data_IF_979503398080
#
_entry.id   IF_979503398080
#
_cell.length_a   1.000
_cell.length_b   1.000
_cell.length_c   1.000
_cell.angle_alpha   90.00
_cell.angle_beta   90.00
_cell.angle_gamma   90.00
#
_symmetry.space_group_name_H-M   'P 1'
#
loop_
_entity.id
_entity.type
_entity.pdbx_description
1 polymer ?
#
# COMPACT_ATOMS: atom_id res chain seq x y z
N UNK A 1 34.59 -15.74 10.33
CA UNK A 1 34.08 -15.37 11.71
C UNK A 1 32.66 -15.00 11.36
N UNK A 2 31.74 -16.43 11.39
CA UNK A 2 30.39 -16.16 11.70
C UNK A 2 29.50 -15.01 12.48
N UNK A 3 29.20 -13.85 11.86
CA UNK A 3 28.42 -13.07 12.21
C UNK A 3 26.96 -14.08 12.94
N UNK A 4 26.99 -14.11 14.29
CA UNK A 4 26.14 -14.42 14.70
C UNK A 4 24.66 -13.06 14.65
N UNK A 5 23.42 -13.75 14.33
CA UNK A 5 22.37 -12.64 14.32
C UNK A 5 22.49 -12.01 15.09
N UNK A 6 22.49 -10.56 15.24
CA UNK A 6 22.20 -9.49 15.88
C UNK A 6 20.79 -10.13 16.92
N UNK A 7 20.73 -10.35 18.52
CA UNK A 7 19.01 -10.16 19.22
C UNK A 7 18.63 -9.31 18.99
N UNK A 8 17.41 -9.41 18.46
CA UNK A 8 17.00 -8.35 18.02
C UNK A 8 16.21 -8.20 19.65
N UNK A 9 16.31 -7.03 20.19
CA UNK A 9 15.54 -6.24 21.38
C UNK A 9 14.12 -6.52 20.89
N UNK A 10 12.87 -7.42 21.61
CA UNK A 10 11.90 -7.27 21.39
C UNK A 10 11.17 -5.99 21.71
N UNK A 11 11.75 -4.81 21.78
CA UNK A 11 11.44 -3.57 22.38
C UNK A 11 11.26 -2.77 20.75
N UNK A 12 9.68 -2.06 20.83
CA UNK A 12 9.43 -1.30 20.11
C UNK A 12 10.28 0.25 19.76
N UNK A 13 10.65 0.38 18.74
CA UNK A 13 11.49 1.79 18.75
C UNK A 13 10.85 2.77 17.88
N UNK A 14 10.69 3.54 18.69
CA UNK A 14 9.96 5.55 18.22
C UNK A 14 10.88 5.77 17.04
N UNK A 15 10.57 5.89 15.82
CA UNK A 15 11.20 6.73 14.71
C UNK A 15 10.26 8.26 14.59
N UNK A 16 11.47 9.23 14.32
CA UNK A 16 10.72 10.48 13.65
C UNK A 16 11.47 10.53 12.21
N UNK A 17 10.15 11.12 11.91
CA UNK A 17 10.12 11.50 10.05
C UNK A 17 11.69 12.35 10.49
N UNK A 18 11.99 12.47 9.26
CA UNK A 18 12.83 13.33 8.47
C UNK A 18 12.47 14.45 7.62
N UNK A 19 11.04 14.37 7.30
CA UNK A 19 10.54 15.19 6.30
C UNK A 19 8.94 15.37 6.89
N UNK A 20 8.44 16.55 7.09
CA UNK A 20 7.03 16.46 7.19
C UNK A 20 6.79 17.51 6.31
N UNK A 21 5.23 17.24 5.84
CA UNK A 21 4.21 18.12 5.50
C UNK A 21 3.16 18.27 5.45
N UNK A 22 2.42 19.26 4.56
CA UNK A 22 0.73 19.36 4.26
C UNK A 22 0.47 19.30 2.90
N UNK A 23 0.09 18.08 2.39
CA UNK A 23 0.24 17.99 0.75
C UNK A 23 -1.64 19.29 0.18
N UNK A 24 -1.52 19.43 -0.90
CA UNK A 24 -2.94 19.98 -1.66
C UNK A 24 -4.11 19.17 -1.33
N UNK A 25 -4.89 19.50 -1.66
CA UNK A 25 -5.91 18.33 -2.10
C UNK A 25 -5.43 17.83 -2.89
N UNK A 26 -6.07 16.09 -2.48
CA UNK A 26 -5.48 15.02 -3.58
C UNK A 26 -6.16 15.07 -5.19
N UNK A 27 -7.69 15.43 -5.10
CA UNK A 27 -8.57 15.66 -5.82
C UNK A 27 -7.64 16.83 -6.42
N UNK A 28 -7.01 17.74 -6.37
CA UNK A 28 -6.58 19.21 -7.03
C UNK A 28 -5.16 19.15 -7.65
N UNK A 29 -4.82 17.82 -7.59
CA UNK A 29 -3.07 17.70 -8.24
C UNK A 29 -3.60 16.72 -9.21
N UNK A 30 -3.09 17.34 -10.53
CA UNK A 30 -3.03 17.08 -11.70
C UNK A 30 -2.28 15.52 -11.80
N UNK A 31 -2.97 14.31 -12.08
CA UNK A 31 -2.19 13.35 -12.87
C UNK A 31 -1.54 12.92 -13.72
N UNK A 32 -0.12 12.97 -13.42
CA UNK A 32 0.54 12.56 -14.58
C UNK A 32 0.40 11.68 -15.80
N UNK A 33 0.43 12.11 -16.81
CA UNK A 33 0.83 11.42 -18.55
C UNK A 33 1.39 9.78 -17.70
N UNK A 34 0.40 8.38 -18.22
CA UNK A 34 2.19 7.17 -17.56
C UNK A 34 3.19 7.56 -18.06
N UNK A 35 4.21 6.80 -16.88
CA UNK A 35 5.78 6.87 -17.19
C UNK A 35 5.66 5.53 -17.70
N UNK A 36 6.36 5.49 -18.54
CA UNK A 36 6.58 4.20 -18.86
C UNK A 36 7.90 3.13 -17.75
N UNK A 37 7.77 2.06 -17.18
CA UNK A 37 8.79 1.48 -16.30
C UNK A 37 8.48 0.82 -16.42
N UNK A 38 10.23 0.66 -16.83
CA UNK A 38 11.26 -0.96 -17.17
C UNK A 38 10.70 -1.89 -16.39
N UNK A 39 10.18 -2.46 -17.11
CA UNK A 39 9.30 -4.49 -17.21
C UNK A 39 10.69 -4.78 -15.37
N UNK A 40 10.17 -4.94 -14.11
CA UNK A 40 10.58 -5.06 -12.96
C UNK A 40 9.81 -6.61 -12.82
N UNK A 41 9.78 -7.01 -13.15
CA UNK A 41 9.94 -8.93 -13.39
C UNK A 41 11.19 -8.69 -12.33
N UNK A 42 9.78 -9.56 -10.68
CA UNK A 42 10.76 -10.34 -10.10
C UNK A 42 10.65 -11.42 -10.70
N UNK A 43 11.90 -11.84 -10.95
CA UNK A 43 12.49 -13.63 -11.39
C UNK A 43 11.16 -14.58 -10.78
N UNK A 44 10.44 -14.86 -11.22
CA UNK A 44 9.55 -15.86 -10.49
C UNK A 44 10.81 -17.68 -10.15
N UNK A 45 10.95 -17.12 -9.14
CA UNK A 45 12.21 -18.22 -8.56
C UNK A 45 10.90 -19.67 -8.36
N UNK A 46 11.39 -20.19 -9.31
CA UNK A 46 10.83 -21.21 -9.43
C UNK A 46 11.12 -22.33 -8.19
N UNK A 47 10.41 -22.09 -7.40
CA UNK A 47 10.31 -23.22 -6.18
C UNK A 47 10.36 -24.52 -6.93
N UNK A 48 10.90 -25.09 -7.24
CA UNK A 48 10.79 -26.74 -7.34
C UNK A 48 9.57 -26.89 -6.38
N UNK A 49 8.44 -27.02 -6.93
CA UNK A 49 7.49 -28.22 -6.22
C UNK A 49 7.72 -28.95 -5.77
N UNK A 50 8.30 -29.14 -4.37
CA UNK A 50 7.84 -30.08 -3.62
C UNK A 50 6.98 -30.67 -3.52
N UNK A 51 6.81 -32.00 -4.15
CA UNK A 51 5.98 -33.02 -3.95
C UNK A 51 4.84 -32.91 -2.54
N UNK A 52 4.74 -32.15 -1.74
CA UNK A 52 4.20 -32.38 -0.83
C UNK A 52 3.08 -33.36 -0.88
N UNK A 53 3.79 -34.80 -0.26
CA UNK A 53 2.48 -35.78 -0.12
C UNK A 53 1.92 -35.31 0.87
N UNK A 54 0.13 -34.76 0.73
CA UNK A 54 -0.51 -34.51 1.60
C UNK A 54 -1.07 -35.69 1.97
N UNK A 55 -0.22 -36.04 3.11
CA UNK A 55 -0.82 -36.84 4.22
C UNK A 55 -2.45 -36.77 4.76
N UNK A 56 -3.22 -37.37 4.46
CA UNK A 56 -4.36 -37.26 5.22
C UNK A 56 -4.28 -36.85 6.63
N UNK A 57 -4.44 -35.75 7.23
CA UNK A 57 -4.62 -34.71 7.79
C UNK A 57 -6.37 -35.26 8.09
N UNK A 58 -6.70 -35.71 9.13
CA UNK A 58 -8.04 -35.29 9.85
C UNK A 58 -8.29 -33.90 10.28
N UNK A 59 -7.40 -32.77 9.73
CA UNK A 59 -8.27 -31.89 9.75
C UNK A 59 -8.22 -31.08 8.75
N UNK A 60 -8.33 -31.94 7.62
CA UNK A 60 -8.94 -31.52 6.31
C UNK A 60 -10.40 -31.19 6.08
N UNK A 61 -11.16 -30.58 6.19
CA UNK A 61 -12.19 -29.78 5.92
C UNK A 61 -12.63 -30.83 4.24
N UNK A 62 -13.31 -32.17 5.01
CA UNK A 62 -13.70 -32.57 3.45
C UNK A 62 -15.37 -32.62 3.10
N UNK A 63 -16.04 -31.25 3.82
CA UNK A 63 -17.23 -30.48 3.26
C UNK A 63 -17.66 -29.20 3.48
N UNK A 64 -18.00 -28.24 2.71
CA UNK A 64 -18.25 -27.03 2.46
C UNK A 64 -18.98 -26.80 3.99
N UNK A 65 -18.68 -25.87 4.68
CA UNK A 65 -19.66 -25.49 5.51
C UNK A 65 -20.87 -24.62 5.18
N UNK A 66 -21.77 -24.47 6.17
CA UNK A 66 -22.79 -24.06 5.33
C UNK A 66 -22.43 -22.58 5.40
N UNK A 67 -22.32 -21.75 4.13
CA UNK A 67 -22.63 -20.51 4.23
C UNK A 67 -23.35 -19.74 5.31
N UNK A 68 -22.72 -19.20 6.06
CA UNK A 68 -23.45 -18.10 7.38
C UNK A 68 -23.27 -17.02 7.74
N UNK A 69 -22.26 -16.77 5.81
CA UNK A 69 -21.84 -14.88 5.50
C UNK A 69 -23.69 -14.75 5.30
N UNK A 70 -24.14 -13.25 5.40
CA UNK A 70 -25.23 -12.91 4.50
C UNK A 70 -24.80 -12.67 2.90
N UNK A 71 -25.20 -12.29 2.22
CA UNK A 71 -25.41 -11.68 0.75
C UNK A 71 -24.68 -10.60 0.78
N UNK A 72 -23.83 -10.20 -0.16
CA UNK A 72 -22.60 -8.89 -0.71
C UNK A 72 -24.25 -7.84 -1.25
N UNK A 73 -24.57 -6.83 -0.13
CA UNK A 73 -25.27 -5.44 -0.52
C UNK A 73 -24.92 -5.29 -1.84
N UNK A 74 -23.76 -5.21 -2.34
CA UNK A 74 -22.89 -4.53 -3.47
C UNK A 74 -21.93 -4.73 -3.85
N UNK A 75 -21.51 -4.81 -4.62
CA UNK A 75 -20.19 -5.45 -5.52
C UNK A 75 -19.98 -4.62 -6.44
N UNK A 76 -18.56 -3.87 -6.90
CA UNK A 76 -18.02 -3.69 -7.91
C UNK A 76 -16.48 -4.41 -8.25
N UNK A 77 -15.79 -4.36 -9.58
CA UNK A 77 -14.68 -4.54 -9.87
C UNK A 77 -13.97 -3.19 -9.29
N UNK A 78 -12.66 -4.00 -8.48
CA UNK A 78 -11.59 -2.87 -8.12
C UNK A 78 -10.41 -2.57 -9.22
N UNK A 79 -9.15 -2.28 -8.26
CA UNK A 79 -7.63 -2.24 -9.61
C UNK A 79 -7.37 -3.92 -9.54
N UNK A 80 -7.06 -3.70 -10.79
CA UNK A 80 -5.86 -5.17 -11.14
C UNK A 80 -4.36 -5.03 -11.97
N UNK A 81 -4.09 -5.51 -12.21
CA UNK A 81 -2.64 -6.17 -12.83
C UNK A 81 -2.79 -4.92 -14.69
N UNK A 82 -4.53 -4.88 -14.83
CA UNK A 82 -4.44 -4.25 -15.67
C UNK A 82 -4.47 -2.67 -16.09
N UNK A 83 -5.02 -1.88 -14.40
CA UNK A 83 -4.74 -0.65 -14.43
C UNK A 83 -3.37 -0.38 -13.83
N UNK A 84 -2.26 -1.18 -13.41
CA UNK A 84 -1.01 -1.10 -13.36
C UNK A 84 -0.51 -0.91 -14.59
N UNK A 85 -0.95 -1.97 -15.76
CA UNK A 85 -0.28 -1.97 -17.07
C UNK A 85 -0.84 -0.42 -17.81
N UNK A 86 -2.03 -0.25 -17.63
CA UNK A 86 -2.20 1.19 -18.13
C UNK A 86 -1.69 2.50 -17.69
N UNK A 87 -1.67 2.48 -16.47
CA UNK A 87 -0.95 4.06 -15.73
C UNK A 87 0.66 3.96 -15.89
N UNK A 88 1.21 2.30 -15.62
CA UNK A 88 2.71 2.46 -15.28
C UNK A 88 3.40 1.84 -16.85
N UNK A 89 2.93 1.62 -17.56
CA UNK A 89 3.14 0.44 -18.45
C UNK A 89 3.80 -0.83 -18.30
N UNK A 90 3.55 -1.26 -16.57
CA UNK A 90 3.88 -2.82 -16.52
C UNK A 90 2.72 -3.83 -15.89
N UNK A 91 2.30 -4.95 -15.90
CA UNK A 91 2.30 -5.84 -14.86
C UNK A 91 2.60 -6.24 -13.94
N UNK A 92 2.51 -5.94 -12.80
CA UNK A 92 3.44 -6.22 -11.48
C UNK A 92 2.80 -7.56 -10.76
N UNK A 93 3.54 -8.25 -10.24
CA UNK A 93 3.27 -9.44 -9.30
C UNK A 93 4.31 -9.59 -8.05
N UNK A 94 4.08 -9.73 -6.87
CA UNK A 94 2.51 -9.76 -6.95
C UNK A 94 2.03 -8.84 -6.88
N UNK A 95 0.50 -8.74 -6.94
CA UNK A 95 -0.31 -6.99 -7.03
C UNK A 95 -0.22 -6.37 -5.58
N UNK A 96 0.14 -7.07 -4.66
CA UNK A 96 0.16 -6.52 -3.08
C UNK A 96 -1.08 -5.78 -2.63
N UNK A 97 -1.93 -6.06 -2.91
CA UNK A 97 -3.51 -5.55 -3.11
C UNK A 97 -3.90 -5.67 -1.59
N UNK A 98 -4.01 -3.50 -1.30
CA UNK A 98 -4.40 -3.30 -0.22
C UNK A 98 -6.06 -2.43 -0.23
N UNK A 99 -6.86 -2.81 1.01
CA UNK A 99 -7.78 -1.66 0.54
C UNK A 99 -8.85 -1.37 1.97
N UNK A 100 -9.37 -0.59 1.77
CA UNK A 100 -10.12 -0.28 3.63
C UNK A 100 -11.33 0.23 3.28
N UNK A 101 -11.89 0.30 4.03
CA UNK A 101 -13.22 0.81 3.93
C UNK A 101 -13.93 1.54 5.02
N UNK A 102 -13.85 3.28 4.40
CA UNK A 102 -13.99 3.89 6.12
C UNK A 102 -15.43 4.65 5.82
N UNK A 103 -16.04 5.82 6.29
CA UNK A 103 -16.97 6.16 7.00
C UNK A 103 -18.15 6.51 5.44
N UNK A 104 -17.13 6.71 4.43
CA UNK A 104 -18.13 7.21 3.25
C UNK A 104 -17.49 6.59 2.05
N UNK A 105 -16.37 5.96 1.99
CA UNK A 105 -15.50 6.03 0.87
C UNK A 105 -14.66 4.61 1.08
N UNK A 106 -14.58 3.69 0.09
CA UNK A 106 -13.42 2.74 -0.19
C UNK A 106 -12.56 3.44 -0.84
N UNK A 107 -11.23 2.54 -0.44
CA UNK A 107 -9.46 3.17 -1.06
C UNK A 107 -9.27 2.20 -1.64
N UNK A 108 -8.76 1.55 -2.32
CA UNK A 108 -7.64 0.72 -2.72
C UNK A 108 -6.60 0.99 -3.59
N UNK A 109 -5.55 -0.05 -3.16
CA UNK A 109 -4.27 0.31 -3.99
C UNK A 109 -3.86 -0.90 -4.34
N UNK A 110 -3.34 -1.47 -5.71
CA UNK A 110 -3.01 -2.67 -5.77
C UNK A 110 -1.23 -1.90 -6.42
N UNK A 111 -0.33 -2.41 -5.76
CA UNK A 111 1.09 -2.27 -6.13
C UNK A 111 1.45 -0.44 -6.23
N UNK A 112 1.35 0.19 -7.30
CA UNK A 112 2.17 1.06 -8.08
C UNK A 112 0.75 2.33 -8.15
N UNK A 113 -0.45 2.06 -8.29
CA UNK A 113 -1.55 2.83 -8.56
C UNK A 113 -2.66 2.55 -7.18
N UNK A 114 -3.77 3.53 -7.06
CA UNK A 114 -4.52 3.51 -6.28
C UNK A 114 -5.53 4.12 -6.97
N UNK A 115 -6.43 3.92 -6.41
CA UNK A 115 -7.90 4.68 -6.50
C UNK A 115 -9.77 4.67 -5.32
N UNK A 116 -9.86 5.27 -5.72
CA UNK A 116 -11.23 5.80 -4.55
C UNK A 116 -12.51 5.60 -4.81
N UNK A 117 -13.41 5.15 -4.37
CA UNK A 117 -14.62 5.15 -4.61
C UNK A 117 -15.51 5.52 -3.38
N UNK A 118 -16.87 5.96 -3.89
CA UNK A 118 -17.73 5.78 -2.82
C UNK A 118 -18.22 4.39 -2.50
N UNK A 119 -19.17 4.76 -0.97
CA UNK A 119 -19.86 3.16 -1.00
C UNK A 119 -21.25 2.84 -1.94
N UNK A 120 -21.57 3.93 -3.01
CA UNK A 120 -22.51 3.04 -4.23
C UNK A 120 -20.98 2.78 -5.25
N UNK A 121 -20.19 2.54 -5.08
CA UNK A 121 -19.00 2.13 -6.44
C UNK A 121 -18.89 3.08 -7.04
N UNK A 122 -19.27 4.45 -7.46
CA UNK A 122 -18.78 5.31 -8.03
C UNK A 122 -17.36 5.87 -8.12
N UNK A 123 -16.53 5.71 -8.74
CA UNK A 123 -15.21 6.40 -8.33
C UNK A 123 -14.84 7.63 -8.38
N UNK A 124 -14.46 7.82 -6.93
CA UNK A 124 -14.53 9.78 -7.02
C UNK A 124 -13.19 10.46 -7.03
N UNK A 125 -12.30 9.21 -7.03
CA UNK A 125 -11.29 9.70 -7.47
C UNK A 125 -10.02 8.16 -7.91
N UNK A 126 -9.26 8.69 -9.43
CA UNK A 126 -9.54 9.83 -9.95
C UNK A 126 -10.85 9.92 -10.75
N UNK A 127 -11.13 11.45 -10.86
CA UNK A 127 -12.65 11.49 -11.42
C UNK A 127 -12.49 11.17 -12.48
N UNK A 128 -14.38 10.70 -12.50
CA UNK A 128 -14.22 10.48 -14.32
C UNK A 128 -15.18 11.65 -14.89
N UNK A 129 -15.07 11.95 -16.74
CA UNK A 129 -13.65 11.05 -17.25
C UNK A 129 -12.65 11.28 -16.64
N UNK A 130 -11.76 10.57 -16.59
CA UNK A 130 -10.08 10.68 -16.29
C UNK A 130 -9.10 9.15 -16.14
N UNK A 131 -8.19 9.15 -15.81
CA UNK A 131 -7.72 7.81 -15.62
C UNK A 131 -8.53 6.90 -15.03
N UNK A 132 -7.65 5.57 -15.06
CA UNK A 132 -8.55 5.10 -14.40
C UNK A 132 -7.76 4.56 -12.87
N UNK A 133 -7.02 5.13 -12.89
CA UNK A 133 -6.20 5.02 -11.70
C UNK A 133 -5.12 6.32 -11.34
N UNK A 134 -4.76 6.18 -10.21
CA UNK A 134 -3.53 7.10 -10.40
C UNK A 134 -2.27 6.37 -9.26
N UNK A 135 -1.09 6.56 -10.12
CA UNK A 135 -0.03 6.31 -9.79
C UNK A 135 0.14 6.61 -7.90
N UNK A 136 1.01 5.20 -7.22
CA UNK A 136 1.16 5.49 -5.74
C UNK A 136 1.45 6.62 -5.33
N UNK A 137 2.99 7.29 -5.91
CA UNK A 137 4.03 8.46 -5.70
C UNK A 137 3.19 9.81 -5.89
N UNK A 138 1.82 9.79 -6.99
CA UNK A 138 0.99 10.93 -6.72
C UNK A 138 0.88 11.56 -5.36
N UNK A 139 0.82 10.59 -4.32
CA UNK A 139 0.17 11.13 -2.90
C UNK A 139 1.01 12.34 -2.49
N UNK A 140 2.75 12.15 -2.83
CA UNK A 140 3.84 12.54 -2.43
C UNK A 140 4.19 13.63 -3.40
N UNK A 141 3.36 14.11 -4.28
CA UNK A 141 3.65 14.94 -5.36
C UNK A 141 3.90 16.32 -4.26
N UNK A 142 5.65 17.06 -4.79
CA UNK A 142 5.33 18.59 -4.27
C UNK A 142 6.15 18.19 -2.93
N UNK A 143 6.29 16.48 -2.81
CA UNK A 143 6.92 16.64 -1.28
C UNK A 143 8.20 16.74 -1.58
N UNK A 144 8.83 16.44 -2.35
CA UNK A 144 10.28 16.18 -2.03
C UNK A 144 11.08 15.20 -1.60
N UNK A 145 12.35 14.40 -2.28
CA UNK A 145 13.20 13.59 -1.95
C UNK A 145 12.89 12.44 -2.42
N UNK A 146 12.94 11.12 -1.78
CA UNK A 146 12.90 9.71 -2.23
C UNK A 146 11.32 9.12 -2.70
N UNK A 147 10.55 9.78 -1.43
CA UNK A 147 8.71 9.21 -1.85
C UNK A 147 8.06 10.17 -2.41
N UNK A 148 8.56 11.20 -3.31
CA UNK A 148 8.28 12.09 -4.21
C UNK A 148 8.80 10.93 -5.46
N UNK A 149 9.86 10.71 -5.49
CA UNK A 149 10.65 10.08 -7.14
C UNK A 149 10.81 8.69 -6.70
N UNK A 150 10.55 8.14 -6.44
CA UNK A 150 10.41 6.58 -6.22
C UNK A 150 9.15 5.94 -6.07
N UNK A 151 8.26 5.18 -6.81
CA UNK A 151 6.88 4.83 -6.51
C UNK A 151 7.30 3.62 -6.74
N UNK A 152 7.75 2.96 -5.52
CA UNK A 152 8.42 1.23 -5.28
C UNK A 152 7.61 0.45 -4.91
N UNK A 153 5.86 0.62 -4.66
CA UNK A 153 5.21 -0.24 -3.73
C UNK A 153 5.30 -0.67 -2.41
N UNK A 154 4.55 -1.86 -2.22
CA UNK A 154 4.49 -2.53 -1.18
C UNK A 154 3.52 -1.84 -0.09
N UNK A 155 2.75 -1.08 -0.26
CA UNK A 155 1.49 0.25 0.24
C UNK A 155 0.85 -1.18 1.07
N UNK A 156 0.12 0.19 1.79
CA UNK A 156 -0.77 -0.28 2.98
C UNK A 156 -1.51 0.96 2.94
N UNK A 157 -2.92 0.50 2.84
CA UNK A 157 -4.24 1.66 3.03
C UNK A 157 -4.97 0.96 3.96
N UNK A 158 -4.74 1.30 5.43
CA UNK A 158 -5.99 1.48 6.26
C UNK A 158 -6.78 2.55 6.62
N UNK A 159 -8.26 2.34 7.37
CA UNK A 159 -9.18 3.24 8.05
C UNK A 159 -8.82 3.27 9.17
N UNK A 160 -8.73 4.34 10.48
CA UNK A 160 -8.30 4.58 11.52
C UNK A 160 -9.81 5.17 11.78
N UNK A 161 -10.35 3.98 12.21
CA UNK A 161 -11.91 4.48 12.89
C UNK A 161 -11.84 5.28 14.23
N UNK A 162 -11.37 5.46 15.01
CA UNK A 162 -10.77 6.27 16.39
C UNK A 162 -10.57 8.12 16.05
N UNK A 163 -9.62 7.91 14.79
CA UNK A 163 -9.31 8.92 14.24
C UNK A 163 -10.25 9.91 13.48
N UNK A 164 -11.24 8.83 12.83
CA UNK A 164 -11.96 9.21 11.83
C UNK A 164 -10.66 9.74 10.49
N UNK A 165 -9.43 8.95 10.44
CA UNK A 165 -8.77 9.43 9.27
C UNK A 165 -8.25 8.38 8.49
N UNK A 166 -7.91 8.52 7.24
CA UNK A 166 -7.10 6.84 6.30
C UNK A 166 -5.57 7.54 6.70
N UNK A 167 -5.34 6.48 6.72
CA UNK A 167 -3.65 6.14 6.60
C UNK A 167 -3.13 5.49 5.12
N UNK A 168 -2.31 6.15 4.66
CA UNK A 168 -1.43 5.18 3.45
C UNK A 168 0.08 5.12 3.54
N UNK A 169 0.56 4.22 2.94
CA UNK A 169 1.76 4.42 3.10
C UNK A 169 2.49 3.39 2.09
N UNK A 170 3.71 3.69 1.27
CA UNK A 170 4.33 3.11 0.76
C UNK A 170 6.23 2.64 1.03
N UNK A 171 6.42 2.17 0.77
CA UNK A 171 8.00 2.57 0.36
C UNK A 171 8.74 3.18 -0.52
N UNK A 172 10.17 3.81 -0.22
CA UNK A 172 10.90 3.82 -1.09
C UNK A 172 12.32 3.48 -0.93
N UNK A 173 13.09 2.60 -2.38
CA UNK A 173 13.84 1.59 -1.33
C UNK A 173 14.90 2.04 -3.15
N UNK A 174 14.33 2.30 -4.43
CA UNK A 174 15.05 2.04 -5.46
C UNK A 174 16.39 2.70 -5.44
N UNK A 175 16.60 3.37 -4.24
CA UNK A 175 17.90 4.46 -4.34
C UNK A 175 19.13 3.34 -4.68
N UNK A 176 20.31 3.75 -5.21
CA UNK A 176 21.64 2.86 -5.34
C UNK A 176 22.03 2.49 -3.68
N UNK A 177 21.50 3.24 -2.63
CA UNK A 177 22.24 3.16 -1.12
C UNK A 177 21.32 3.58 -0.16
N UNK A 178 21.45 2.79 1.24
CA UNK A 178 20.57 3.15 1.77
C UNK A 178 21.19 4.93 2.49
N UNK A 179 20.44 5.34 3.24
CA UNK A 179 18.65 5.07 4.09
C UNK A 179 17.57 4.58 3.12
N UNK A 180 17.34 3.70 2.94
CA UNK A 180 15.58 3.52 2.63
C UNK A 180 14.51 4.36 3.56
N UNK A 181 13.54 4.44 2.77
CA UNK A 181 12.37 5.24 3.25
C UNK A 181 11.19 4.46 3.06
N UNK A 182 10.46 4.54 4.69
CA UNK A 182 9.08 4.42 4.62
C UNK A 182 8.28 5.73 4.68
N UNK A 183 7.41 5.35 3.34
CA UNK A 183 6.61 7.44 3.01
C UNK A 183 5.04 6.75 3.83
N UNK A 184 4.82 7.82 4.78
CA UNK A 184 3.39 7.57 5.45
C UNK A 184 2.29 8.78 5.19
N UNK A 185 1.39 8.53 4.67
CA UNK A 185 0.47 9.40 4.94
C UNK A 185 -0.73 9.70 5.57
N UNK A 186 -1.21 10.44 6.44
CA UNK A 186 -2.27 10.06 6.75
C UNK A 186 -3.48 11.66 6.69
N UNK A 187 -4.79 10.93 6.23
CA UNK A 187 -5.63 12.30 5.72
C UNK A 187 -6.12 13.37 6.75
N UNK A 188 -6.20 14.48 6.38
CA UNK A 188 -6.78 15.38 7.56
C UNK A 188 -7.78 15.30 7.64
N UNK A 189 -9.05 14.89 7.03
CA UNK A 189 -10.07 14.52 7.70
C UNK A 189 -10.48 13.04 7.04
N UNK A 190 -12.12 12.80 7.34
CA UNK A 190 -12.11 11.37 6.65
C UNK A 190 -12.41 11.12 5.03
N UNK A 191 -12.17 12.59 4.72
CA UNK A 191 -12.51 12.39 2.97
C UNK A 191 -11.16 12.15 2.38
N UNK A 192 -10.69 11.28 2.08
CA UNK A 192 -9.09 10.53 1.07
C UNK A 192 -8.66 11.39 -0.14
N UNK A 193 -9.78 12.21 -0.32
CA UNK A 193 -9.77 12.97 -1.90
C UNK A 193 -9.22 14.87 -1.28
N UNK A 194 -9.02 15.14 0.08
CA UNK A 194 -8.77 15.70 0.58
C UNK A 194 -7.41 16.18 0.60
N UNK A 195 -6.91 16.78 1.81
CA UNK A 195 -5.25 17.01 2.16
C UNK A 195 -4.69 16.00 3.24
N UNK A 196 -3.90 15.92 3.17
CA UNK A 196 -2.49 14.31 3.52
C UNK A 196 -1.53 15.18 4.58
N UNK A 197 -0.96 15.09 5.87
CA UNK A 197 0.18 15.02 6.16
C UNK A 197 0.37 13.84 5.57
N UNK A 198 1.88 13.96 5.73
CA UNK A 198 3.30 13.48 4.58
C UNK A 198 4.32 13.51 5.84
N UNK A 199 4.86 12.48 5.95
CA UNK A 199 5.94 12.20 6.44
C UNK A 199 6.90 10.69 6.05
N UNK A 200 8.17 11.42 6.14
CA UNK A 200 9.34 10.40 5.26
C UNK A 200 9.87 10.13 6.77
N UNK A 201 10.22 8.32 6.65
CA UNK A 201 11.12 7.96 7.72
C UNK A 201 12.14 7.21 7.55
N UNK A 202 13.23 7.93 7.79
CA UNK A 202 14.62 7.14 7.25
C UNK A 202 14.97 5.99 7.74
N UNK A 203 15.07 4.58 7.25
CA UNK A 203 15.74 3.41 8.30
C UNK A 203 16.78 3.57 8.59
N UNK A 204 17.40 3.12 9.75
CA UNK A 204 18.45 3.25 10.36
C UNK A 204 19.47 1.91 9.91
N UNK A 205 20.96 2.37 9.34
CA UNK A 205 21.44 1.24 8.43
C UNK A 205 21.14 1.04 7.12
N UNK A 206 21.57 -0.11 6.98
CA UNK A 206 21.24 -0.53 5.41
C UNK A 206 19.84 -1.59 5.47
N UNK A 207 19.32 -0.72 6.82
CA UNK A 207 17.16 -1.99 6.61
C UNK A 207 17.21 -1.31 5.79
N UNK A 208 16.17 -2.77 5.05
CA UNK A 208 15.34 -2.41 3.74
C UNK A 208 13.56 -2.87 5.08
N UNK A 209 12.87 -1.94 4.52
CA UNK A 209 11.31 -1.83 5.10
C UNK A 209 10.43 -3.06 4.04
N UNK A 210 11.24 -4.00 3.52
CA UNK A 210 10.22 -5.42 3.15
C UNK A 210 9.01 -5.58 3.74
N UNK A 211 7.66 -5.53 2.78
CA UNK A 211 6.10 -5.35 2.74
C UNK A 211 6.07 -5.28 3.92
N UNK A 212 5.88 -3.94 4.55
CA UNK A 212 6.03 -3.90 5.82
C UNK A 212 4.22 -3.85 6.49
N UNK A 213 3.88 -4.24 7.38
CA UNK A 213 2.54 -4.05 8.27
C UNK A 213 2.27 -3.12 9.19
N UNK A 214 0.92 -2.63 9.05
CA UNK A 214 0.68 -1.37 9.89
C UNK A 214 -0.42 -1.91 10.91
N UNK A 215 -0.25 -1.46 11.73
CA UNK A 215 -1.53 -1.51 12.96
C UNK A 215 -1.79 -0.21 13.49
N UNK A 216 -3.20 0.17 13.97
CA UNK A 216 -3.56 0.70 14.03
C UNK A 216 -4.26 0.83 16.01
N UNK A 217 -3.93 1.33 16.75
CA UNK A 217 -4.20 1.28 17.91
C UNK A 217 -4.39 2.78 19.01
N UNK A 218 -5.20 3.24 19.51
CA UNK A 218 -5.64 4.17 20.55
C UNK A 218 -3.98 5.66 20.19
N UNK A 219 -3.15 4.89 20.75
CA UNK A 219 -1.61 5.79 21.11
C UNK A 219 -0.55 5.64 19.90
N UNK A 220 -0.99 5.08 18.62
CA UNK A 220 -0.35 5.47 17.93
C UNK A 220 -0.54 4.42 16.32
N UNK A 221 0.24 4.72 15.69
CA UNK A 221 0.36 3.18 14.14
C UNK A 221 2.06 2.78 14.60
N UNK A 222 1.82 1.57 14.13
CA UNK A 222 2.10 0.46 14.23
C UNK A 222 3.25 0.36 13.29
N UNK A 223 4.25 0.05 12.79
CA UNK A 223 4.92 -0.57 11.25
C UNK A 223 5.96 -1.84 12.16
N UNK A 224 5.98 -2.84 11.58
CA UNK A 224 6.96 -3.78 11.62
C UNK A 224 7.57 -4.43 10.26
#
# INVERSE_FOLDING_TARGET
AEMLPEKRSGRAEVMYPVKVDVSPALRSIPIPPAKPVENREVPNKTTSMRKEVLGTSERIQTTPGVPNTPDPLAGWPGLGSDENQTIIGGRLMPPDTQGDIGKDHYVQWNNLVFAIWDKSGNKVFPAQPGPVAAPGDLLWDGFGGPCETYNDGDPITLWDPLAERWVMSQFAVSMPSAPFYQCVAVSTTSDPTGQWYRYAYAWPGNRFPDYPKLGVWPDGYYIT
#
